data_IF_503952752038
#
_entry.id   IF_503952752038
#
_cell.length_a   1.000
_cell.length_b   1.000
_cell.length_c   1.000
_cell.angle_alpha   90.00
_cell.angle_beta   90.00
_cell.angle_gamma   90.00
#
_symmetry.space_group_name_H-M   'P 1'
#
loop_
_entity.id
_entity.type
_entity.pdbx_description
1 polymer ?
#
# COMPACT_ATOMS: atom_id res chain seq x y z
N UNK A 1 0.26 -23.63 -25.38
CA UNK A 1 1.14 -22.15 -24.72
C UNK A 1 1.73 -23.00 -23.93
N UNK A 2 3.34 -22.90 -23.43
CA UNK A 2 3.83 -23.56 -22.29
C UNK A 2 3.21 -22.37 -21.45
N UNK A 3 3.18 -23.13 -20.34
CA UNK A 3 3.21 -22.19 -18.56
C UNK A 3 4.24 -21.63 -18.91
N UNK A 4 4.21 -20.63 -18.21
CA UNK A 4 5.17 -19.58 -17.94
C UNK A 4 5.58 -20.35 -15.93
N UNK A 5 6.08 -20.81 -15.22
CA UNK A 5 6.48 -20.94 -14.33
C UNK A 5 7.66 -19.55 -13.83
N UNK A 6 7.34 -18.88 -12.64
CA UNK A 6 8.09 -17.94 -11.89
C UNK A 6 8.14 -18.76 -10.18
N UNK A 7 9.54 -18.01 -10.21
CA UNK A 7 10.12 -18.34 -8.62
C UNK A 7 9.26 -17.60 -7.60
N UNK A 8 8.36 -16.45 -8.09
CA UNK A 8 7.85 -15.67 -7.24
C UNK A 8 7.06 -14.86 -7.91
N UNK A 9 5.57 -15.39 -6.99
CA UNK A 9 4.54 -14.72 -7.36
C UNK A 9 4.09 -13.28 -6.77
N UNK A 10 3.99 -12.11 -7.21
CA UNK A 10 3.73 -10.91 -6.11
C UNK A 10 2.30 -10.61 -6.48
N UNK A 11 1.31 -10.54 -5.93
CA UNK A 11 -0.58 -10.24 -5.89
C UNK A 11 -0.46 -8.59 -5.31
N UNK A 12 -0.37 -7.79 -6.53
CA UNK A 12 -1.05 -6.25 -5.75
C UNK A 12 0.82 -5.57 -5.86
N UNK A 13 0.73 -4.31 -6.72
CA UNK A 13 1.68 -3.42 -6.89
C UNK A 13 1.43 -2.19 -6.36
N UNK A 14 0.76 -2.45 -4.98
CA UNK A 14 0.91 -1.42 -4.14
C UNK A 14 2.84 -1.51 -3.23
N UNK A 15 2.98 -0.59 -2.34
CA UNK A 15 4.05 -0.32 -1.54
C UNK A 15 4.74 -1.71 -1.18
N UNK A 16 3.70 -2.44 -0.53
CA UNK A 16 4.04 -3.32 -0.31
C UNK A 16 4.56 -4.73 -1.15
N UNK A 17 4.17 -4.81 -2.09
CA UNK A 17 4.20 -5.31 -3.41
C UNK A 17 5.36 -4.91 -3.91
N UNK A 18 5.94 -3.57 -3.97
CA UNK A 18 6.75 -2.84 -4.75
C UNK A 18 8.30 -3.35 -3.90
N UNK A 19 8.00 -2.58 -2.68
CA UNK A 19 8.99 -3.32 -1.98
C UNK A 19 9.78 -4.41 -1.77
N UNK A 20 8.94 -5.66 -1.64
CA UNK A 20 9.18 -7.06 -2.09
C UNK A 20 9.81 -6.97 -3.44
N UNK A 21 9.23 -6.42 -4.35
CA UNK A 21 10.10 -6.89 -5.81
C UNK A 21 11.50 -6.60 -5.97
N UNK A 22 11.27 -4.87 -5.02
CA UNK A 22 12.71 -4.31 -5.38
C UNK A 22 13.76 -4.97 -4.68
N UNK A 23 13.14 -5.33 -3.15
CA UNK A 23 14.58 -6.00 -2.60
C UNK A 23 15.05 -7.49 -3.01
N UNK A 24 14.35 -8.33 -3.93
CA UNK A 24 14.56 -9.50 -4.68
C UNK A 24 15.22 -8.76 -5.92
N UNK A 25 15.10 -8.04 -6.73
CA UNK A 25 15.19 -7.39 -7.96
C UNK A 25 16.84 -8.09 -8.24
N UNK A 26 17.85 -7.94 -7.22
CA UNK A 26 19.38 -8.45 -7.47
C UNK A 26 19.60 -9.96 -7.14
N UNK A 27 18.39 -10.44 -7.15
CA UNK A 27 18.42 -11.91 -6.79
C UNK A 27 18.61 -12.73 -8.19
N UNK A 28 18.57 -13.95 -8.39
CA UNK A 28 18.47 -14.64 -9.73
C UNK A 28 17.29 -15.05 -9.84
N UNK A 29 16.06 -14.94 -9.20
CA UNK A 29 14.93 -15.63 -9.06
C UNK A 29 13.77 -14.71 -10.03
N UNK A 30 13.42 -15.36 -10.94
CA UNK A 30 12.09 -15.05 -12.24
C UNK A 30 10.92 -14.25 -10.90
N UNK A 31 10.75 -13.41 -11.47
CA UNK A 31 9.54 -12.54 -10.53
C UNK A 31 8.60 -11.90 -11.06
N UNK A 32 7.23 -12.30 -10.96
CA UNK A 32 6.15 -11.37 -12.16
C UNK A 32 5.41 -10.99 -10.75
N UNK A 33 4.76 -9.73 -11.44
CA UNK A 33 3.67 -8.76 -10.15
C UNK A 33 2.36 -8.93 -10.99
N UNK A 34 1.35 -9.25 -10.73
CA UNK A 34 0.54 -9.40 -10.96
C UNK A 34 -0.55 -7.78 -10.33
N UNK A 35 -1.30 -6.86 -11.08
CA UNK A 35 -1.71 -5.83 -10.55
C UNK A 35 -3.10 -5.56 -11.49
N UNK A 36 -4.38 -5.45 -10.38
CA UNK A 36 -5.66 -5.53 -11.14
C UNK A 36 -5.95 -4.26 -11.55
N UNK A 37 -5.69 -2.89 -11.47
CA UNK A 37 -5.44 -1.42 -11.57
C UNK A 37 -4.09 -1.16 -12.69
N UNK A 38 -4.71 -0.50 -13.62
CA UNK A 38 -3.89 0.40 -14.38
C UNK A 38 -2.65 1.06 -13.87
N UNK A 39 -1.76 1.76 -14.52
CA UNK A 39 -0.94 2.72 -14.43
C UNK A 39 -1.41 3.77 -14.60
N UNK A 40 -0.89 4.87 -13.52
CA UNK A 40 -1.46 6.32 -13.70
C UNK A 40 -0.29 7.21 -13.90
N UNK A 41 -0.51 8.18 -15.62
CA UNK A 41 0.74 9.19 -15.23
C UNK A 41 0.67 9.80 -14.41
N UNK A 42 2.06 10.58 -14.07
CA UNK A 42 2.16 11.16 -12.57
C UNK A 42 1.57 12.82 -12.73
N UNK A 43 1.06 13.05 -14.40
CA UNK A 43 0.11 14.41 -14.59
C UNK A 43 -1.92 13.89 -14.11
N UNK A 44 -1.89 12.72 -13.97
CA UNK A 44 -3.47 12.53 -13.43
C UNK A 44 -3.24 11.97 -11.89
N UNK A 45 -2.18 12.24 -11.31
CA UNK A 45 -2.22 12.40 -9.72
C UNK A 45 -3.16 13.59 -9.24
N UNK A 46 -4.15 12.85 -8.12
CA UNK A 46 -4.84 13.97 -7.45
C UNK A 46 -4.35 14.97 -6.99
N UNK A 47 -3.22 15.06 -6.55
CA UNK A 47 -1.90 15.96 -5.68
C UNK A 47 -1.73 17.13 -6.48
N UNK A 48 -1.50 17.16 -7.92
CA UNK A 48 -1.36 17.44 -9.12
C UNK A 48 -2.48 18.84 -9.37
N UNK A 49 -3.48 18.31 -9.03
CA UNK A 49 -4.79 19.36 -10.09
C UNK A 49 -5.06 20.90 -8.80
N UNK A 50 -5.25 21.39 -9.30
CA UNK A 50 -5.77 22.74 -8.81
C UNK A 50 -7.29 22.56 -7.57
N UNK A 51 -8.15 21.62 -8.00
CA UNK A 51 -8.98 21.43 -7.24
C UNK A 51 -9.38 19.66 -6.75
N UNK A 52 -8.29 19.05 -6.25
CA UNK A 52 -7.99 18.03 -5.76
C UNK A 52 -8.90 18.04 -4.53
N UNK A 53 -9.13 18.41 -3.75
CA UNK A 53 -10.03 18.50 -2.38
C UNK A 53 -11.66 18.28 -3.23
N UNK A 54 -11.97 18.89 -4.40
CA UNK A 54 -13.25 18.27 -5.15
C UNK A 54 -13.00 17.13 -5.63
N UNK A 55 -11.99 16.43 -6.18
CA UNK A 55 -11.73 15.43 -6.84
C UNK A 55 -11.82 14.49 -5.88
N UNK A 56 -11.03 14.86 -4.41
CA UNK A 56 -10.93 13.53 -3.30
C UNK A 56 -12.56 12.98 -3.06
N UNK A 57 -13.42 14.07 -3.36
CA UNK A 57 -14.77 13.31 -2.82
C UNK A 57 -15.74 12.65 -4.28
N UNK A 58 -14.88 12.61 -5.33
CA UNK A 58 -15.95 11.86 -6.31
C UNK A 58 -14.90 10.91 -6.94
N UNK A 59 -14.03 11.63 -7.99
CA UNK A 59 -13.31 10.32 -8.80
C UNK A 59 -12.33 9.91 -8.03
N UNK A 60 -11.14 10.61 -7.14
CA UNK A 60 -10.41 10.04 -6.13
C UNK A 60 -10.85 9.61 -4.84
N UNK A 61 -11.59 9.74 -4.24
CA UNK A 61 -12.62 8.86 -3.12
C UNK A 61 -11.99 7.74 -2.43
N UNK A 62 -11.83 7.95 -1.76
CA UNK A 62 -11.41 6.54 -1.16
C UNK A 62 -11.67 5.29 -0.86
N UNK A 63 -12.88 5.61 -1.04
CA UNK A 63 -14.01 4.27 -1.31
C UNK A 63 -14.25 4.02 -2.73
N UNK A 64 -13.79 2.83 -2.93
CA UNK A 64 -14.49 2.46 -4.44
C UNK A 64 -15.94 2.16 -4.27
N UNK A 65 -17.02 2.16 -3.53
CA UNK A 65 -18.04 1.99 -3.26
C UNK A 65 -18.71 3.87 -3.60
N UNK A 66 -17.79 4.98 -3.39
CA UNK A 66 -18.39 5.89 -4.14
C UNK A 66 -17.58 6.22 -5.22
N UNK A 67 -16.53 6.29 -5.34
CA UNK A 67 -15.81 6.92 -6.82
C UNK A 67 -16.49 5.85 -8.22
N UNK A 68 -16.69 4.87 -8.46
CA UNK A 68 -17.11 3.80 -9.08
C UNK A 68 -16.30 3.98 -10.83
N UNK A 69 -15.30 3.56 -10.27
CA UNK A 69 -14.36 3.62 -11.73
C UNK A 69 -14.65 1.73 -12.31
N UNK A 70 -14.16 2.38 -13.64
CA UNK A 70 -14.63 1.33 -14.17
C UNK A 70 -13.55 -0.45 -13.66
N UNK A 71 -12.21 0.41 -13.30
CA UNK A 71 -11.59 -0.79 -12.46
C UNK A 71 -11.62 -1.03 -11.03
N UNK A 72 -12.77 -0.21 -10.58
CA UNK A 72 -13.56 -0.52 -9.26
C UNK A 72 -14.40 -1.73 -9.18
N UNK A 73 -14.32 -2.59 -8.19
CA UNK A 73 -15.38 -3.58 -7.91
C UNK A 73 -16.39 -3.20 -6.43
N UNK A 74 -17.44 -3.80 -6.16
CA UNK A 74 -18.10 -3.44 -5.21
C UNK A 74 -17.64 -3.78 -3.67
N UNK A 75 -17.56 -3.37 -2.71
CA UNK A 75 -17.12 -3.64 -1.51
C UNK A 75 -18.29 -3.58 -0.44
N UNK A 76 -18.44 -5.27 0.20
CA UNK A 76 -19.11 -5.48 0.98
C UNK A 76 -18.68 -4.80 2.06
N UNK A 77 -19.16 -3.72 3.29
CA UNK A 77 -18.95 -2.99 3.86
C UNK A 77 -20.03 -2.57 5.24
N UNK A 78 -20.97 -3.22 4.96
CA UNK A 78 -22.37 -2.85 5.76
C UNK A 78 -22.29 -3.41 6.81
N UNK A 79 -21.42 -4.48 7.73
CA UNK A 79 -20.75 -5.22 8.72
C UNK A 79 -20.06 -4.73 9.26
N UNK A 80 -18.51 -3.82 8.88
CA UNK A 80 -17.88 -3.06 8.78
C UNK A 80 -17.88 -1.95 9.39
N UNK A 81 -17.07 -1.76 11.03
CA UNK A 81 -16.66 -0.88 11.40
C UNK A 81 -16.02 0.45 11.13
N UNK A 82 -15.67 -0.63 9.98
CA UNK A 82 -14.14 1.02 9.52
C UNK A 82 -15.12 0.64 8.43
N UNK A 83 -14.74 2.07 7.61
CA UNK A 83 -14.54 2.23 6.18
C UNK A 83 -13.50 1.97 5.37
N UNK A 84 -13.76 1.63 3.96
CA UNK A 84 -12.69 0.66 2.81
C UNK A 84 -11.88 1.87 2.40
N UNK A 85 -10.71 1.97 2.38
CA UNK A 85 -9.74 2.81 1.83
C UNK A 85 -9.20 1.99 1.03
N UNK A 86 -9.52 2.31 -0.19
CA UNK A 86 -8.43 1.35 -1.85
C UNK A 86 -8.15 2.18 -2.81
N UNK A 87 -7.47 1.80 -3.47
CA UNK A 87 -7.21 2.51 -5.27
C UNK A 87 -6.38 1.31 -5.83
N UNK A 88 -7.12 1.28 -6.80
CA UNK A 88 -6.39 -0.11 -7.61
C UNK A 88 -5.97 0.91 -8.66
N UNK A 89 -4.80 0.75 -8.83
CA UNK A 89 -3.69 1.22 -9.46
C UNK A 89 -2.08 0.65 -8.85
N UNK A 90 -1.09 0.57 -10.01
CA UNK A 90 0.08 0.44 -9.79
C UNK A 90 0.67 1.91 -8.27
N UNK A 91 0.75 1.02 -7.68
CA UNK A 91 1.15 1.94 -6.34
C UNK A 91 -0.09 1.98 -5.74
N UNK A 92 -1.20 1.34 -5.85
CA UNK A 92 -2.09 1.20 -5.09
C UNK A 92 -2.76 2.39 -3.82
N UNK A 93 -3.14 2.09 -2.98
CA UNK A 93 -3.70 3.48 -2.03
C UNK A 93 -2.44 4.20 -1.81
N UNK A 94 -1.39 4.38 -2.07
CA UNK A 94 -0.14 5.33 -2.24
C UNK A 94 -0.81 6.14 -2.94
N UNK A 95 -1.48 6.34 -4.04
CA UNK A 95 -1.93 7.19 -4.99
C UNK A 95 -2.85 8.32 -4.34
N UNK A 96 -3.60 7.84 -3.23
CA UNK A 96 -4.74 9.00 -2.37
C UNK A 96 -4.58 9.32 -1.40
N UNK A 97 -2.64 8.72 -0.98
CA UNK A 97 -2.69 9.25 1.14
C UNK A 97 -2.26 10.08 1.17
N UNK A 98 -2.40 10.90 2.15
CA UNK A 98 -1.47 12.12 2.24
C UNK A 98 -0.45 12.50 2.77
N UNK A 99 0.53 11.28 2.78
CA UNK A 99 2.28 11.93 2.39
C UNK A 99 2.68 11.50 4.05
N UNK A 100 1.33 10.30 4.96
CA UNK A 100 2.08 10.66 6.28
C UNK A 100 2.92 9.18 6.35
N UNK A 101 4.73 9.63 7.16
CA UNK A 101 5.23 7.96 6.66
C UNK A 101 5.87 8.29 8.06
N UNK A 102 5.15 8.09 9.26
CA UNK A 102 5.60 7.81 10.90
C UNK A 102 6.26 6.35 10.53
N UNK A 103 7.31 6.24 11.52
CA UNK A 103 7.89 4.94 12.26
C UNK A 103 6.99 4.18 13.42
N UNK A 104 6.65 2.86 13.32
CA UNK A 104 6.02 2.79 14.49
C UNK A 104 6.63 3.12 15.78
N UNK A 105 6.09 3.38 16.99
CA UNK A 105 6.89 2.87 18.09
C UNK A 105 7.16 1.84 18.52
N UNK A 106 8.20 1.76 19.70
CA UNK A 106 8.85 0.14 20.05
C UNK A 106 7.43 -0.68 20.78
N UNK A 107 6.72 0.54 21.37
CA UNK A 107 5.33 0.28 22.08
C UNK A 107 3.96 -0.29 21.23
N UNK A 108 4.25 0.10 20.23
CA UNK A 108 3.73 -0.28 19.14
C UNK A 108 3.27 -1.82 18.93
N UNK A 109 4.73 -2.68 19.38
CA UNK A 109 4.65 -3.85 19.13
C UNK A 109 4.19 -4.56 20.24
N UNK A 110 3.95 -3.92 21.45
CA UNK A 110 3.65 -4.68 22.49
C UNK A 110 2.31 -4.39 22.95
N UNK A 111 1.76 -4.40 22.28
CA UNK A 111 0.03 -3.73 22.77
C UNK A 111 -0.65 -4.72 23.40
N UNK A 112 -0.70 -5.53 23.68
CA UNK A 112 -1.24 -7.06 24.03
C UNK A 112 -0.48 -6.66 25.70
N UNK A 113 1.07 -6.57 25.80
CA UNK A 113 1.68 -6.94 27.00
C UNK A 113 1.26 -5.73 27.45
N UNK A 114 1.39 -4.62 27.16
CA UNK A 114 1.55 -3.18 27.88
C UNK A 114 0.09 -2.84 28.17
N UNK A 115 -1.30 -3.03 27.68
CA UNK A 115 -2.33 -2.53 27.50
C UNK A 115 -3.66 -3.75 27.87
N UNK A 116 -3.38 -5.11 27.73
CA UNK A 116 -4.18 -5.51 27.66
C UNK A 116 -5.06 -6.12 26.55
N UNK A 117 -4.91 -5.52 25.43
CA UNK A 117 -5.87 -5.22 24.29
C UNK A 117 -4.96 -6.05 22.78
N UNK A 118 -5.84 -6.77 21.78
CA UNK A 118 -5.27 -7.12 20.84
C UNK A 118 -3.86 -8.18 20.80
N UNK A 119 -3.26 -8.03 20.16
CA UNK A 119 -1.93 -8.84 20.13
C UNK A 119 -0.58 -8.12 19.89
N UNK A 120 0.30 -9.08 20.82
CA UNK A 120 1.76 -8.26 19.92
C UNK A 120 2.22 -9.12 19.04
N UNK A 121 2.84 -7.94 18.15
CA UNK A 121 3.98 -8.33 17.21
C UNK A 121 4.59 -9.52 17.52
N UNK A 122 5.12 -10.38 16.36
CA UNK A 122 5.87 -11.33 16.66
C UNK A 122 7.84 -11.04 15.97
N UNK A 123 7.46 -9.29 16.14
CA UNK A 123 8.81 -9.05 15.92
C UNK A 123 8.42 -7.56 17.01
N UNK A 124 9.81 -6.98 17.30
CA UNK A 124 9.96 -5.86 17.40
C UNK A 124 10.82 -4.54 17.05
N UNK A 125 10.43 -3.08 17.60
CA UNK A 125 10.95 -2.54 16.94
C UNK A 125 12.64 -2.99 16.11
N UNK A 126 13.61 -2.96 17.19
CA UNK A 126 14.87 -2.98 16.71
C UNK A 126 15.34 -3.87 15.82
N UNK A 127 14.48 -4.60 15.06
CA UNK A 127 14.53 -5.51 14.44
C UNK A 127 13.85 -5.25 13.29
N UNK A 128 12.86 -4.17 13.01
CA UNK A 128 12.72 -3.44 12.04
C UNK A 128 13.43 -2.07 11.88
N UNK A 129 13.87 -1.54 12.56
CA UNK A 129 14.55 -0.32 12.57
C UNK A 129 15.08 -0.16 11.23
N UNK A 130 16.45 -1.64 11.28
CA UNK A 130 17.29 -0.74 9.60
C UNK A 130 16.52 -1.31 8.47
N UNK A 131 15.18 -1.66 8.36
CA UNK A 131 14.73 -1.82 7.10
C UNK A 131 14.00 -0.34 7.41
N UNK A 132 13.31 0.39 8.36
CA UNK A 132 13.00 1.53 8.37
C UNK A 132 13.80 2.60 7.68
N UNK A 133 15.17 2.52 8.29
CA UNK A 133 16.22 3.27 8.18
C UNK A 133 16.86 3.15 6.45
N UNK A 134 16.16 1.82 5.81
CA UNK A 134 17.17 2.07 4.22
C UNK A 134 15.84 2.90 3.41
N UNK A 135 14.64 2.30 3.99
CA UNK A 135 13.00 2.79 3.41
C UNK A 135 13.46 4.14 3.34
N UNK A 136 13.33 4.85 4.27
CA UNK A 136 13.88 6.78 4.70
C UNK A 136 14.68 7.13 3.79
N UNK A 137 15.77 6.48 3.81
CA UNK A 137 17.03 6.29 2.92
C UNK A 137 16.26 7.04 1.40
N UNK A 138 15.94 5.19 1.16
CA UNK A 138 15.24 5.72 -0.63
C UNK A 138 14.23 6.17 -0.76
N UNK A 139 13.15 6.27 0.12
CA UNK A 139 11.94 7.64 -0.22
C UNK A 139 12.43 8.73 -0.02
N UNK A 140 13.78 9.21 0.58
CA UNK A 140 14.02 10.55 0.79
C UNK A 140 13.35 11.36 1.72
N UNK A 141 12.69 10.03 2.95
CA UNK A 141 12.32 11.16 3.88
C UNK A 141 13.80 11.47 5.24
N UNK A 142 13.36 12.40 5.88
CA UNK A 142 14.12 12.86 6.60
C UNK A 142 13.38 13.15 7.92
#
# INVERSE_FOLDING_TARGET
>A
MAEKIVDILIIGAGPSGAATAWSLSNSNLSIMCLEQGGRMDASDYPSTKRNWEALSKQKYHVSPNVRKLATDYPINDKDSPIAISNFNAVGGGTILYSGHFPRFHPSDFKVKTLDGIADDWPVNYSQLEPFYSENDKMMGVS
#
